data_IF_351655313330
#
_entry.id   IF_351655313330
#
_cell.length_a   1.000
_cell.length_b   1.000
_cell.length_c   1.000
_cell.angle_alpha   90.00
_cell.angle_beta   90.00
_cell.angle_gamma   90.00
#
_symmetry.space_group_name_H-M   'P 1'
#
loop_
_entity.id
_entity.type
_entity.pdbx_description
1 polymer ?
#
# COMPACT_ATOMS: atom_id res chain seq x y z
N UNK A 1 21.29 8.02 -28.92
CA UNK A 1 22.63 7.49 -28.93
C UNK A 1 22.82 6.98 -27.52
N UNK A 2 22.93 8.22 -26.60
CA UNK A 2 22.87 8.18 -24.68
C UNK A 2 21.95 6.74 -24.25
N UNK A 3 20.79 7.23 -24.62
CA UNK A 3 19.78 6.36 -24.13
C UNK A 3 19.92 4.94 -24.23
N UNK A 4 20.54 4.97 -25.56
CA UNK A 4 20.91 3.48 -26.04
C UNK A 4 21.91 2.81 -25.20
N UNK A 5 23.25 3.64 -24.86
CA UNK A 5 23.97 3.59 -23.89
C UNK A 5 23.34 2.77 -22.44
N UNK A 6 22.65 4.02 -21.77
CA UNK A 6 22.03 4.02 -20.96
C UNK A 6 21.15 1.76 -20.89
N UNK A 7 20.47 2.18 -21.89
CA UNK A 7 20.01 0.73 -21.63
C UNK A 7 20.94 -0.43 -21.91
N UNK A 8 21.99 -0.42 -22.51
CA UNK A 8 23.01 -1.36 -22.02
C UNK A 8 23.90 -1.49 -21.12
N UNK A 9 24.03 -0.56 -20.62
CA UNK A 9 24.41 -0.56 -18.56
C UNK A 9 23.38 -1.23 -18.25
N UNK A 10 22.16 -0.99 -18.07
CA UNK A 10 21.49 -1.34 -17.36
C UNK A 10 21.27 -3.06 -17.57
N UNK A 11 21.22 -3.80 -18.81
CA UNK A 11 21.23 -4.64 -19.12
C UNK A 11 22.30 -5.69 -18.65
N UNK A 12 23.52 -4.83 -18.68
CA UNK A 12 25.08 -5.59 -18.03
C UNK A 12 25.06 -5.71 -16.57
N UNK A 13 24.44 -4.69 -16.02
CA UNK A 13 24.25 -4.63 -14.73
C UNK A 13 22.89 -5.83 -14.27
N UNK A 14 22.49 -6.71 -14.89
CA UNK A 14 21.14 -7.17 -14.72
C UNK A 14 20.38 -6.67 -14.23
N UNK A 15 20.10 -5.44 -14.13
CA UNK A 15 18.76 -4.67 -13.96
C UNK A 15 18.15 -4.29 -14.86
N UNK A 16 17.66 -5.28 -16.31
CA UNK A 16 16.79 -4.95 -17.24
C UNK A 16 15.08 -5.67 -16.81
N UNK A 17 14.17 -5.12 -16.58
CA UNK A 17 13.34 -5.98 -16.39
C UNK A 17 12.51 -6.46 -17.50
N UNK A 18 12.11 -7.65 -18.21
CA UNK A 18 11.08 -7.80 -19.07
C UNK A 18 9.79 -8.43 -18.52
N UNK A 19 8.77 -7.98 -18.94
CA UNK A 19 7.47 -8.44 -19.06
C UNK A 19 6.85 -9.50 -19.29
N UNK A 20 6.67 -10.49 -18.06
CA UNK A 20 6.34 -11.71 -18.22
C UNK A 20 4.59 -11.66 -18.78
N UNK A 21 4.09 -12.26 -19.69
CA UNK A 21 2.79 -11.91 -20.28
C UNK A 21 2.05 -13.17 -20.13
N UNK A 22 0.98 -12.84 -18.96
CA UNK A 22 -0.16 -13.68 -18.34
C UNK A 22 -1.20 -13.80 -19.91
N UNK A 23 -1.58 -14.86 -19.83
CA UNK A 23 -2.72 -15.19 -20.84
C UNK A 23 -4.14 -15.84 -19.62
N UNK A 24 -4.51 -15.97 -19.13
CA UNK A 24 -5.36 -16.22 -17.94
C UNK A 24 -6.13 -15.09 -17.02
N UNK A 25 -6.45 -15.43 -16.20
CA UNK A 25 -7.02 -14.24 -15.05
C UNK A 25 -5.75 -14.55 -14.17
N UNK A 26 -6.18 -13.40 -13.19
CA UNK A 26 -4.87 -13.58 -12.39
C UNK A 26 -5.30 -14.55 -11.13
N UNK A 27 -4.74 -15.51 -10.69
CA UNK A 27 -5.00 -16.55 -9.50
C UNK A 27 -3.40 -17.41 -9.36
N UNK A 28 -3.58 -18.50 -8.38
CA UNK A 28 -2.29 -18.98 -7.85
C UNK A 28 -1.60 -20.23 -8.83
N UNK A 29 -2.44 -20.75 -9.86
CA UNK A 29 -2.10 -21.01 -11.27
C UNK A 29 -2.48 -20.24 -12.13
N UNK A 30 -1.35 -19.83 -13.08
CA UNK A 30 -1.63 -18.88 -13.89
C UNK A 30 -0.93 -19.55 -15.42
N UNK A 31 -1.18 -19.02 -16.98
CA UNK A 31 -0.58 -19.37 -17.80
C UNK A 31 -0.13 -18.18 -18.28
N UNK A 32 1.72 -18.32 -19.23
CA UNK A 32 2.25 -17.57 -19.20
C UNK A 32 2.16 -17.71 -21.12
N UNK A 33 2.70 -16.55 -22.16
CA UNK A 33 2.33 -16.41 -22.97
C UNK A 33 2.99 -17.94 -24.00
N UNK A 34 4.34 -18.01 -23.21
CA UNK A 34 4.98 -19.27 -23.72
C UNK A 34 4.47 -20.71 -23.85
N UNK A 35 3.46 -20.56 -23.24
CA UNK A 35 2.39 -21.63 -22.99
C UNK A 35 2.56 -22.62 -21.64
N UNK A 36 3.27 -22.50 -21.19
CA UNK A 36 3.98 -23.04 -19.63
C UNK A 36 3.04 -22.94 -18.95
N UNK A 37 2.22 -23.34 -17.36
CA UNK A 37 1.52 -23.47 -16.39
C UNK A 37 2.45 -23.24 -15.33
N UNK A 38 2.20 -22.35 -14.50
CA UNK A 38 3.29 -21.97 -13.73
C UNK A 38 2.59 -21.22 -12.55
N UNK A 39 3.13 -21.42 -11.24
CA UNK A 39 2.42 -21.17 -9.93
C UNK A 39 3.04 -19.86 -9.58
N UNK A 40 2.06 -18.85 -9.23
CA UNK A 40 2.01 -17.65 -9.11
C UNK A 40 2.31 -17.18 -7.75
N UNK A 41 3.73 -17.00 -7.41
CA UNK A 41 4.49 -16.68 -5.99
C UNK A 41 4.26 -14.88 -5.92
N UNK A 42 4.53 -14.21 -7.10
CA UNK A 42 4.68 -12.71 -7.56
C UNK A 42 3.58 -11.91 -6.89
N UNK A 43 2.18 -12.22 -6.94
CA UNK A 43 1.39 -11.50 -7.24
C UNK A 43 0.35 -11.15 -6.07
N UNK A 44 0.78 -9.66 -5.69
CA UNK A 44 -0.18 -9.34 -3.78
C UNK A 44 -1.19 -9.58 -4.10
N UNK A 45 -1.74 -10.54 -4.68
CA UNK A 45 -3.46 -11.74 -4.34
C UNK A 45 -3.40 -11.96 -3.19
N UNK A 46 -2.93 -11.18 -2.04
CA UNK A 46 -3.03 -11.65 -0.81
C UNK A 46 -4.30 -13.24 -0.25
N UNK A 47 -5.37 -13.09 -0.76
CA UNK A 47 -6.58 -13.63 -0.63
C UNK A 47 -7.02 -14.36 -1.55
N UNK A 48 -6.55 -13.93 -2.59
CA UNK A 48 -6.97 -14.37 -4.03
C UNK A 48 -8.25 -13.94 -4.71
N UNK A 49 -8.77 -12.56 -4.62
CA UNK A 49 -9.90 -12.07 -4.57
C UNK A 49 -9.51 -11.28 -5.55
N UNK A 50 -8.75 -11.31 -6.58
CA UNK A 50 -8.66 -10.94 -7.76
C UNK A 50 -9.25 -11.74 -8.94
N UNK A 51 -9.93 -12.79 -8.98
CA UNK A 51 -10.73 -13.41 -9.79
C UNK A 51 -12.08 -13.76 -9.21
N UNK A 52 -12.63 -13.22 -7.99
CA UNK A 52 -13.44 -13.70 -7.19
C UNK A 52 -15.02 -13.27 -7.68
N UNK A 53 -15.90 -14.55 -7.99
CA UNK A 53 -16.51 -13.94 -8.80
C UNK A 53 -17.90 -13.15 -8.24
N UNK A 54 -17.90 -12.77 -7.11
CA UNK A 54 -18.98 -11.93 -6.46
C UNK A 54 -18.45 -10.68 -6.65
N UNK A 55 -16.94 -10.49 -6.00
CA UNK A 55 -16.81 -9.21 -6.67
C UNK A 55 -16.69 -8.79 -8.15
N UNK A 56 -16.70 -9.38 -9.45
CA UNK A 56 -16.80 -9.74 -10.85
C UNK A 56 -17.95 -9.13 -11.11
N UNK A 57 -19.12 -10.02 -10.44
CA UNK A 57 -20.42 -9.79 -10.52
C UNK A 57 -21.24 -8.05 -9.91
N UNK A 58 -20.49 -7.76 -8.63
CA UNK A 58 -20.84 -6.66 -8.37
C UNK A 58 -19.95 -5.15 -9.33
N UNK A 59 -18.93 -5.49 -10.10
CA UNK A 59 -18.37 -4.74 -11.19
C UNK A 59 -19.11 -4.62 -12.04
N UNK A 60 -19.85 -5.71 -12.89
CA UNK A 60 -20.60 -6.03 -13.87
C UNK A 60 -22.04 -5.13 -13.83
N UNK A 61 -22.91 -5.75 -12.22
CA UNK A 61 -24.23 -4.59 -12.25
C UNK A 61 -23.93 -3.01 -11.83
N UNK A 62 -22.76 -2.88 -11.34
CA UNK A 62 -22.46 -1.25 -11.08
C UNK A 62 -22.30 -0.55 -13.15
N UNK A 63 -21.81 -1.10 -14.07
CA UNK A 63 -22.04 -0.90 -15.26
C UNK A 63 -23.22 -0.46 -15.70
N UNK A 64 -24.21 -1.43 -15.44
CA UNK A 64 -25.74 -1.21 -15.93
C UNK A 64 -26.48 -0.07 -15.00
N UNK A 65 -26.38 0.52 -13.93
CA UNK A 65 -26.53 1.33 -13.13
C UNK A 65 -25.89 2.41 -13.14
N UNK A 66 -24.66 2.42 -12.95
CA UNK A 66 -23.59 3.79 -12.85
C UNK A 66 -22.94 4.19 -14.30
N UNK A 67 -22.46 3.34 -14.67
CA UNK A 67 -22.07 3.56 -16.89
C UNK A 67 -20.71 3.17 -16.21
N UNK A 68 -19.67 2.95 -17.51
CA UNK A 68 -18.57 2.49 -17.31
C UNK A 68 -17.28 3.42 -16.93
N UNK A 69 -17.75 4.99 -16.66
CA UNK A 69 -16.81 6.57 -16.80
C UNK A 69 -17.34 7.20 -16.85
N UNK A 70 -16.58 7.84 -15.36
CA UNK A 70 -17.01 9.59 -14.90
C UNK A 70 -16.44 10.71 -16.13
N UNK A 71 -15.70 10.51 -16.94
CA UNK A 71 -15.26 11.58 -17.74
C UNK A 71 -15.08 13.23 -16.96
N UNK A 72 -14.63 12.99 -15.67
CA UNK A 72 -14.72 14.25 -14.87
C UNK A 72 -13.95 14.36 -13.40
N UNK A 73 -13.61 15.02 -13.04
CA UNK A 73 -12.52 14.74 -11.67
C UNK A 73 -14.03 14.89 -10.33
N UNK A 74 -13.91 14.43 -9.08
CA UNK A 74 -14.69 14.42 -8.53
C UNK A 74 -15.45 15.45 -8.09
N UNK A 75 -14.70 16.67 -8.23
CA UNK A 75 -16.03 18.06 -7.58
C UNK A 75 -16.69 18.74 -8.70
N UNK A 76 -16.26 18.59 -9.94
CA UNK A 76 -17.10 19.13 -11.23
C UNK A 76 -18.37 18.15 -11.40
N UNK A 77 -18.16 17.31 -12.15
CA UNK A 77 -19.46 16.38 -12.10
C UNK A 77 -18.78 14.69 -12.04
N UNK A 78 -17.82 14.60 -11.30
CA UNK A 78 -17.43 13.05 -11.25
C UNK A 78 -17.56 12.49 -9.94
N UNK A 79 -18.15 12.77 -9.20
CA UNK A 79 -18.92 12.21 -8.17
C UNK A 79 -20.66 11.11 -8.01
N UNK A 80 -20.60 9.73 -8.04
CA UNK A 80 -21.90 9.43 -7.45
C UNK A 80 -21.82 8.96 -6.27
N UNK A 81 -23.01 8.08 -6.05
CA UNK A 81 -23.28 7.73 -4.62
C UNK A 81 -22.45 6.60 -4.04
N UNK A 82 -21.92 6.07 -4.87
CA UNK A 82 -21.57 4.85 -4.76
C UNK A 82 -19.85 4.96 -4.07
N UNK A 83 -19.13 6.21 -4.71
CA UNK A 83 -18.09 6.99 -4.09
C UNK A 83 -18.09 7.23 -2.81
N UNK A 84 -19.52 8.15 -2.71
CA UNK A 84 -19.80 8.05 -1.02
C UNK A 84 -19.65 6.87 -0.17
N UNK A 85 -20.37 5.99 -0.52
CA UNK A 85 -20.85 4.42 0.21
C UNK A 85 -19.58 4.29 0.05
N UNK A 86 -18.63 3.58 -1.24
CA UNK A 86 -17.08 3.41 -0.75
C UNK A 86 -16.34 4.12 0.42
N UNK A 87 -16.80 5.86 0.61
CA UNK A 87 -15.64 6.83 1.49
C UNK A 87 -16.29 5.91 2.89
N UNK A 88 -17.46 5.51 3.30
CA UNK A 88 -18.01 5.66 4.38
C UNK A 88 -17.36 3.99 4.68
N UNK A 89 -17.37 3.54 3.86
CA UNK A 89 -16.57 1.87 4.21
C UNK A 89 -15.62 1.72 4.63
N UNK A 90 -15.08 2.49 3.76
CA UNK A 90 -13.49 2.72 4.02
C UNK A 90 -13.38 3.24 6.16
N UNK A 91 -13.80 3.78 5.91
CA UNK A 91 -14.06 4.99 7.35
C UNK A 91 -14.33 3.67 8.71
N UNK A 92 -15.56 3.36 8.13
CA UNK A 92 -16.00 2.25 9.13
C UNK A 92 -14.97 0.88 9.62
N UNK A 93 -14.68 0.47 8.21
CA UNK A 93 -13.50 -0.51 8.13
C UNK A 93 -11.95 -0.16 9.01
N UNK A 94 -11.53 0.99 9.36
CA UNK A 94 -10.79 1.62 9.58
C UNK A 94 -10.78 2.42 11.41
N UNK A 95 -12.23 2.40 10.86
CA UNK A 95 -12.61 2.80 12.57
C UNK A 95 -11.93 4.92 12.30
N UNK A 96 -11.87 5.16 11.33
CA UNK A 96 -11.49 6.75 11.46
C UNK A 96 -12.70 7.42 10.95
N UNK A 97 -12.16 8.55 10.84
CA UNK A 97 -13.54 9.48 10.67
C UNK A 97 -14.63 9.78 9.33
N UNK A 98 -13.60 9.82 8.77
CA UNK A 98 -13.98 9.79 7.08
C UNK A 98 -12.92 8.97 6.44
N UNK A 99 -13.11 9.43 4.81
CA UNK A 99 -12.17 8.72 4.23
C UNK A 99 -12.40 9.52 2.92
N UNK A 100 -11.30 9.27 1.40
CA UNK A 100 -10.81 10.41 0.33
C UNK A 100 -10.46 9.06 -0.52
N UNK A 101 -10.90 8.67 -1.90
CA UNK A 101 -10.54 8.18 -2.91
C UNK A 101 -9.79 8.82 -4.03
N UNK A 102 -8.63 7.80 -4.50
CA UNK A 102 -8.14 8.26 -5.55
C UNK A 102 -7.46 7.18 -6.13
N UNK A 103 -7.31 7.87 -7.71
CA UNK A 103 -6.63 6.44 -9.09
C UNK A 103 -5.74 5.25 -8.16
N UNK A 104 -4.73 5.34 -7.28
CA UNK A 104 -3.89 4.76 -6.84
C UNK A 104 -3.55 5.26 -5.60
N UNK A 105 -3.11 4.22 -4.87
CA UNK A 105 -2.29 4.70 -3.51
C UNK A 105 -0.68 5.42 -3.44
N UNK A 106 -0.38 5.18 -4.79
CA UNK A 106 0.89 6.50 -5.51
C UNK A 106 0.26 7.91 -5.57
N UNK A 107 -0.70 8.17 -5.75
CA UNK A 107 -1.52 9.52 -5.80
C UNK A 107 -1.90 10.04 -4.23
N UNK A 108 -2.21 8.92 -3.53
CA UNK A 108 -2.91 9.52 -2.39
C UNK A 108 -1.73 9.90 -1.63
N UNK A 109 -0.93 9.23 -1.59
CA UNK A 109 1.02 9.39 -0.86
C UNK A 109 1.37 10.94 -1.29
N UNK A 110 1.15 11.04 -3.21
CA UNK A 110 2.14 11.71 -3.68
C UNK A 110 1.03 13.63 -3.42
N UNK A 111 -0.30 13.03 -2.90
CA UNK A 111 -0.97 14.59 -2.86
C UNK A 111 -1.49 14.86 -1.28
N UNK A 112 -0.66 14.25 -0.44
CA UNK A 112 -0.86 14.31 1.23
C UNK A 112 0.09 15.35 1.57
N UNK A 113 1.58 15.49 1.93
CA UNK A 113 2.62 15.99 2.20
C UNK A 113 2.40 17.58 2.51
N UNK A 114 2.23 17.76 0.92
CA UNK A 114 2.47 19.65 0.47
C UNK A 114 1.09 20.00 0.88
N UNK A 115 -0.58 18.82 1.09
CA UNK A 115 -1.31 19.69 2.07
C UNK A 115 -1.09 20.46 3.32
N UNK A 116 -0.63 19.02 4.12
CA UNK A 116 -0.88 19.37 5.61
C UNK A 116 0.09 20.09 5.99
N UNK A 117 1.23 20.20 5.52
CA UNK A 117 2.52 20.92 5.41
C UNK A 117 3.58 21.29 5.13
N UNK A 118 3.72 22.70 5.23
CA UNK A 118 4.45 23.82 4.80
C UNK A 118 6.22 24.08 5.30
N UNK A 119 6.66 24.78 4.91
CA UNK A 119 8.38 25.43 5.04
C UNK A 119 8.55 25.23 6.15
N UNK A 120 7.33 25.83 7.20
CA UNK A 120 7.82 25.44 8.96
C UNK A 120 7.40 24.42 9.49
N UNK A 121 7.30 23.47 8.74
CA UNK A 121 6.99 21.90 9.48
C UNK A 121 7.88 20.95 9.37
N UNK A 122 8.15 19.89 9.88
CA UNK A 122 8.94 18.64 9.46
C UNK A 122 8.42 17.93 8.96
N UNK A 123 9.02 16.60 8.40
CA UNK A 123 8.71 15.40 8.06
C UNK A 123 9.71 14.62 8.14
N UNK A 124 9.38 13.44 9.23
CA UNK A 124 10.87 12.66 9.23
C UNK A 124 10.19 11.12 8.83
N UNK A 125 10.79 10.50 8.00
CA UNK A 125 10.50 9.72 7.34
C UNK A 125 11.31 8.64 7.42
N UNK A 126 11.06 7.02 7.56
CA UNK A 126 11.59 5.75 7.33
C UNK A 126 12.60 5.68 6.30
N UNK A 127 13.52 5.13 6.37
CA UNK A 127 15.06 4.86 4.92
C UNK A 127 14.43 4.19 4.18
N UNK A 128 13.35 3.16 4.52
CA UNK A 128 13.01 2.02 3.40
C UNK A 128 11.70 2.37 2.90
N UNK A 129 10.95 3.89 3.61
CA UNK A 129 9.65 3.68 2.48
C UNK A 129 9.43 3.93 1.11
N UNK A 130 7.83 3.62 0.38
CA UNK A 130 8.16 3.27 -0.48
C UNK A 130 8.46 4.22 -0.90
N UNK A 131 8.43 4.25 -2.79
CA UNK A 131 8.74 5.29 -3.75
C UNK A 131 7.99 6.34 -3.68
N UNK A 132 6.51 6.35 -3.59
CA UNK A 132 5.48 7.27 -3.21
C UNK A 132 5.99 8.02 -2.26
N UNK A 133 5.74 7.27 -1.03
CA UNK A 133 5.81 8.38 0.12
C UNK A 133 7.33 9.10 0.12
N UNK A 134 8.63 8.91 -0.70
CA UNK A 134 9.96 9.72 -1.05
C UNK A 134 9.38 10.44 -1.85
N UNK A 135 8.34 10.20 -2.76
CA UNK A 135 7.99 11.26 -3.85
C UNK A 135 7.37 12.18 -3.56
N UNK A 136 6.18 12.09 -2.84
CA UNK A 136 5.22 12.89 -1.99
C UNK A 136 6.14 13.62 -0.92
N UNK A 137 6.89 13.23 -0.08
CA UNK A 137 7.76 14.37 1.06
C UNK A 137 8.61 15.26 -0.10
N UNK A 138 9.29 14.65 -1.41
CA UNK A 138 9.78 15.72 -2.25
C UNK A 138 9.38 16.80 -2.94
N UNK A 139 7.84 16.44 -3.27
CA UNK A 139 7.00 17.68 -3.56
C UNK A 139 6.83 18.82 -1.83
N UNK A 140 7.11 18.20 -1.34
CA UNK A 140 6.17 19.13 0.05
C UNK A 140 7.63 19.92 0.38
N UNK A 141 7.28 21.54 0.82
CA UNK A 141 8.04 22.01 1.60
C UNK A 141 8.75 21.79 2.60
N UNK A 142 8.10 21.32 3.67
CA UNK A 142 8.68 20.63 5.14
C UNK A 142 9.99 20.24 4.88
N UNK A 143 10.60 20.91 6.75
CA UNK A 143 12.12 20.04 6.43
C UNK A 143 11.66 18.52 6.54
N UNK A 144 12.76 17.98 5.64
CA UNK A 144 12.81 16.61 5.70
C UNK A 144 13.97 16.13 6.63
N UNK A 145 13.81 14.97 7.30
CA UNK A 145 14.87 13.76 8.29
C UNK A 145 14.56 12.52 7.61
N UNK A 146 15.26 11.68 7.93
CA UNK A 146 15.16 10.62 8.14
C UNK A 146 15.88 9.64 8.95
N UNK A 147 15.11 8.30 9.39
CA UNK A 147 15.91 7.73 10.40
C UNK A 147 15.61 6.18 9.92
N UNK A 148 16.32 5.75 10.24
CA UNK A 148 16.93 4.22 10.20
C UNK A 148 15.70 3.35 9.96
N UNK A 149 15.55 2.17 9.19
CA UNK A 149 14.36 1.76 8.87
C UNK A 149 14.28 1.24 10.38
N UNK A 150 12.69 1.56 10.94
CA UNK A 150 12.11 0.64 12.12
C UNK A 150 13.00 0.64 13.32
N UNK A 151 13.77 1.84 13.31
CA UNK A 151 15.04 1.89 13.91
C UNK A 151 13.91 3.23 15.66
N UNK A 152 13.70 2.92 16.50
CA UNK A 152 13.15 3.91 17.57
C UNK A 152 13.97 4.88 18.29
N UNK A 153 15.07 4.01 18.26
CA UNK A 153 16.16 5.41 19.14
C UNK A 153 16.70 6.13 18.02
N UNK A 154 16.72 5.98 16.27
CA UNK A 154 17.05 6.97 15.37
C UNK A 154 16.27 7.70 15.22
N UNK A 155 14.83 7.49 15.34
CA UNK A 155 13.95 7.97 15.06
C UNK A 155 13.40 9.13 16.71
N UNK A 156 13.54 8.89 17.46
CA UNK A 156 13.71 10.11 18.99
C UNK A 156 14.94 10.91 18.51
N UNK A 157 15.81 10.55 18.19
CA UNK A 157 17.07 11.07 17.14
C UNK A 157 16.44 12.51 16.78
N UNK A 158 15.74 12.11 15.49
CA UNK A 158 15.19 13.02 14.51
C UNK A 158 14.15 13.59 15.01
N UNK A 159 13.40 13.19 15.80
CA UNK A 159 12.23 13.98 16.57
C UNK A 159 12.40 15.17 17.55
N UNK A 160 14.12 14.90 18.17
CA UNK A 160 14.66 15.90 18.52
C UNK A 160 15.67 17.49 17.88
N UNK A 161 15.79 16.64 16.72
CA UNK A 161 16.17 17.59 16.03
C UNK A 161 15.56 18.23 14.89
N UNK A 162 14.45 17.81 14.93
CA UNK A 162 13.02 18.80 14.21
C UNK A 162 12.66 19.86 15.14
N UNK A 163 12.81 18.99 16.85
CA UNK A 163 12.13 20.24 17.75
C UNK A 163 13.36 21.16 18.02
N UNK A 164 14.39 20.87 17.83
CA UNK A 164 15.45 21.89 18.05
C UNK A 164 15.59 22.96 17.05
N UNK A 165 15.30 22.38 15.57
CA UNK A 165 15.02 23.24 14.50
C UNK A 165 13.56 23.87 14.60
N UNK A 166 13.12 24.67 15.66
CA UNK A 166 12.00 24.88 15.62
C UNK A 166 10.39 24.73 14.86
N UNK A 167 10.60 23.41 14.13
CA UNK A 167 8.99 22.53 13.31
C UNK A 167 8.58 23.21 14.15
N UNK A 168 6.83 23.76 13.51
CA UNK A 168 5.72 24.13 14.17
C UNK A 168 5.15 22.70 13.91
N UNK A 169 4.64 21.90 13.08
CA UNK A 169 4.41 20.60 13.23
C UNK A 169 5.37 19.71 12.67
N UNK A 170 5.03 18.54 13.36
CA UNK A 170 5.95 17.33 12.58
C UNK A 170 5.14 16.59 12.26
N UNK A 171 5.12 15.90 11.12
CA UNK A 171 4.64 14.20 11.02
C UNK A 171 5.62 13.36 10.34
N UNK A 172 5.54 11.94 11.75
CA UNK A 172 6.04 11.18 10.95
C UNK A 172 5.52 10.00 9.99
N UNK A 173 6.04 9.36 8.92
CA UNK A 173 5.43 8.98 7.76
C UNK A 173 6.47 7.27 7.68
N UNK A 174 5.80 6.24 7.64
CA UNK A 174 6.28 4.61 7.74
C UNK A 174 5.55 4.00 6.74
N UNK A 175 5.78 3.08 6.29
CA UNK A 175 5.15 2.14 5.83
C UNK A 175 4.55 1.05 6.64
N UNK A 176 3.55 0.45 6.83
CA UNK A 176 3.23 -0.17 8.28
C UNK A 176 3.94 -1.70 7.65
N UNK A 177 3.78 -2.13 6.50
CA UNK A 177 4.99 -3.41 6.30
C UNK A 177 5.42 -2.50 4.72
N UNK A 178 6.78 -3.14 5.11
CA UNK A 178 7.55 -3.02 4.04
C UNK A 178 7.67 -3.99 3.01
N UNK A 179 7.64 -3.25 2.21
CA UNK A 179 6.89 -5.06 0.62
C UNK A 179 8.23 -5.41 0.15
N UNK A 180 9.62 -5.14 0.27
CA UNK A 180 10.51 -6.11 0.18
C UNK A 180 11.52 -6.67 0.80
N UNK A 181 11.08 -6.98 2.31
CA UNK A 181 11.52 -7.32 3.04
C UNK A 181 10.67 -8.00 4.00
N UNK A 182 8.99 -7.59 4.22
CA UNK A 182 7.78 -8.07 4.72
C UNK A 182 8.12 -7.74 6.17
N UNK A 183 8.97 -6.68 6.44
CA UNK A 183 9.32 -6.13 7.81
C UNK A 183 8.10 -5.49 8.69
N UNK A 184 8.08 -5.85 9.37
CA UNK A 184 6.42 -5.05 10.25
C UNK A 184 7.07 -3.57 11.18
N UNK A 185 6.36 -2.38 10.98
CA UNK A 185 6.67 -0.97 11.98
C UNK A 185 6.27 -1.30 12.94
N UNK A 186 6.98 -0.48 13.94
CA UNK A 186 6.75 -0.64 15.50
C UNK A 186 5.58 0.26 15.26
N UNK A 187 4.78 0.14 14.67
CA UNK A 187 3.57 1.40 15.11
C UNK A 187 3.17 1.52 16.44
N UNK A 188 2.82 1.26 17.67
CA UNK A 188 2.32 1.54 18.73
C UNK A 188 3.80 1.83 19.46
N UNK A 189 4.96 1.72 18.94
CA UNK A 189 6.20 2.17 19.72
C UNK A 189 6.33 4.43 19.05
N UNK A 190 5.80 3.96 17.48
CA UNK A 190 5.91 5.32 16.80
C UNK A 190 5.00 6.15 17.21
N UNK A 191 4.06 5.40 17.46
CA UNK A 191 2.58 6.42 18.67
C UNK A 191 3.20 6.50 20.11
N UNK A 192 3.82 6.21 20.31
CA UNK A 192 4.45 6.49 22.05
C UNK A 192 5.27 7.72 21.38
N UNK A 193 6.08 7.59 20.77
CA UNK A 193 6.64 8.33 20.42
C UNK A 193 6.41 10.00 19.55
N UNK A 194 5.36 9.73 18.90
CA UNK A 194 4.73 10.75 18.27
C UNK A 194 3.80 11.38 19.64
N UNK A 195 3.46 10.76 20.68
CA UNK A 195 2.70 11.36 21.73
C UNK A 195 3.78 12.44 22.61
N UNK A 196 4.71 11.83 22.88
CA UNK A 196 5.74 12.31 23.43
C UNK A 196 5.83 13.83 23.12
N UNK A 197 6.74 13.98 21.53
CA UNK A 197 6.55 15.26 20.80
C UNK A 197 5.72 15.94 20.26
N UNK A 198 4.45 15.30 20.04
CA UNK A 198 3.66 15.96 19.82
C UNK A 198 3.36 16.34 18.14
N UNK A 199 3.43 14.83 17.47
CA UNK A 199 3.90 14.54 15.96
C UNK A 199 2.13 14.09 15.56
N UNK A 200 2.44 14.24 14.65
CA UNK A 200 1.18 13.43 13.66
C UNK A 200 1.48 12.36 13.11
N UNK A 201 0.77 11.17 12.72
CA UNK A 201 1.73 10.15 12.56
C UNK A 201 0.74 9.26 11.28
N UNK A 202 1.40 9.00 10.04
CA UNK A 202 0.99 8.68 9.09
C UNK A 202 1.72 7.44 8.68
N UNK A 203 0.98 6.77 8.14
CA UNK A 203 1.34 4.66 7.91
C UNK A 203 0.62 4.44 6.02
N UNK A 204 1.21 4.32 5.81
CA UNK A 204 1.25 3.31 4.19
C UNK A 204 0.84 1.73 4.80
N UNK A 205 -0.55 1.22 4.48
CA UNK A 205 -0.89 0.08 4.67
C UNK A 205 -1.18 -1.04 3.74
N UNK A 206 -0.58 -0.37 2.64
CA UNK A 206 -0.93 -1.30 1.56
C UNK A 206 -0.92 -2.80 1.29
N UNK A 207 0.11 -3.15 2.01
CA UNK A 207 0.87 -4.54 1.94
C UNK A 207 -0.13 -4.98 3.39
N UNK A 208 -0.83 -4.09 4.02
CA UNK A 208 -1.53 -5.11 5.58
C UNK A 208 -3.01 -4.81 5.63
N UNK A 209 -3.66 -4.54 4.49
CA UNK A 209 -5.10 -3.69 4.67
C UNK A 209 -5.91 -5.36 3.72
N UNK A 210 -6.88 -5.75 4.36
CA UNK A 210 -7.84 -6.30 4.04
C UNK A 210 -7.35 -7.59 4.47
N UNK A 211 -5.80 -8.12 5.04
CA UNK A 211 -5.74 -9.80 5.36
C UNK A 211 -4.40 -9.40 6.35
N UNK A 212 -4.12 -8.83 7.57
CA UNK A 212 -3.29 -8.68 8.26
C UNK A 212 -4.15 -7.81 9.35
N UNK A 213 -3.59 -8.51 11.07
CA UNK A 213 -4.25 -7.77 12.49
C UNK A 213 -5.33 -9.34 11.99
N UNK A 214 -5.59 -8.80 13.47
CA UNK A 214 -6.64 -10.20 13.97
C UNK A 214 -7.91 -10.04 13.19
N UNK A 215 -8.89 -9.13 12.98
CA UNK A 215 -9.29 -8.80 11.94
C UNK A 215 -9.29 -8.56 10.54
N UNK A 216 -8.38 -8.13 10.09
CA UNK A 216 -8.25 -7.66 8.70
C UNK A 216 -7.68 -6.30 8.69
N UNK A 217 -7.62 -5.20 9.70
CA UNK A 217 -7.86 -3.78 9.52
C UNK A 217 -6.11 -3.60 8.95
N UNK A 218 -5.19 -4.86 9.07
CA UNK A 218 -4.16 -3.76 8.69
C UNK A 218 -2.93 -4.11 10.02
N UNK A 219 -1.57 -3.31 9.73
CA UNK A 219 -0.68 -3.11 10.55
C UNK A 219 -1.05 -2.29 11.70
N UNK A 220 -2.16 -1.48 11.87
CA UNK A 220 -2.35 -0.78 12.53
C UNK A 220 -3.02 -1.52 14.21
N UNK A 221 -4.21 -2.25 13.11
CA UNK A 221 -4.89 -2.89 14.00
C UNK A 221 -3.72 -4.22 14.50
N UNK A 222 -2.73 -4.79 13.94
CA UNK A 222 -1.86 -5.71 14.50
C UNK A 222 -0.61 -5.40 15.28
N UNK A 223 -0.34 -4.03 15.31
CA UNK A 223 0.21 -3.12 16.63
C UNK A 223 -0.47 -2.78 17.88
N UNK A 224 -1.64 -3.14 18.05
CA UNK A 224 -2.96 -2.74 18.48
C UNK A 224 -3.03 -0.89 18.79
N UNK A 225 -2.57 -0.01 17.69
CA UNK A 225 -2.45 1.20 17.43
C UNK A 225 -3.77 1.78 16.55
N UNK A 226 -4.51 0.95 16.88
CA UNK A 226 -6.14 2.07 16.10
C UNK A 226 -6.78 3.28 17.25
N UNK A 227 -6.85 4.10 16.30
CA UNK A 227 -7.20 5.39 16.68
C UNK A 227 -6.07 6.10 17.70
N UNK A 228 -4.89 5.61 16.98
CA UNK A 228 -3.69 6.37 17.31
C UNK A 228 -3.04 7.23 16.14
N UNK A 229 -3.12 7.05 15.24
CA UNK A 229 -2.63 6.92 13.93
C UNK A 229 -3.44 7.96 13.23
N UNK A 230 -3.07 9.41 12.68
CA UNK A 230 -3.68 10.38 11.99
C UNK A 230 -4.05 10.10 10.67
N UNK A 231 -3.19 9.31 10.14
CA UNK A 231 -3.60 8.95 8.64
C UNK A 231 -3.33 7.70 8.02
N UNK A 232 -3.94 7.15 7.50
CA UNK A 232 -3.84 5.51 7.03
C UNK A 232 -4.27 5.76 5.35
N UNK A 233 -2.88 5.50 4.66
CA UNK A 233 -3.18 5.19 3.64
C UNK A 233 -3.37 3.96 2.75
N UNK A 234 -3.70 3.43 1.73
CA UNK A 234 -3.84 1.96 1.31
C UNK A 234 -4.18 2.37 0.04
N UNK A 235 -4.24 0.91 -0.73
CA UNK A 235 -4.78 0.62 -2.04
C UNK A 235 -6.02 -0.34 -2.06
N UNK A 236 -6.47 -0.39 -3.38
CA UNK A 236 -7.03 -1.50 -3.27
C UNK A 236 -7.19 -2.51 -4.91
N UNK A 237 -5.42 -2.30 -5.42
CA UNK A 237 -5.21 -2.78 -6.16
C UNK A 237 -4.05 -4.30 -5.85
N UNK A 238 -4.52 -4.51 -4.17
CA UNK A 238 -3.55 -5.64 -3.92
C UNK A 238 -4.95 -6.79 -3.05
N UNK A 239 -4.48 -6.64 -1.80
CA UNK A 239 -5.62 -7.95 -1.29
C UNK A 239 -7.33 -7.21 -1.29
N UNK A 240 -7.46 -6.26 -1.63
CA UNK A 240 -8.69 -5.29 -1.83
C UNK A 240 -9.28 -5.69 -2.96
N UNK A 241 -9.12 -6.41 -3.89
CA UNK A 241 -9.80 -6.85 -5.25
C UNK A 241 -8.68 -7.17 -6.49
N UNK A 242 -7.46 -6.43 -6.22
CA UNK A 242 -6.61 -6.72 -7.23
C UNK A 242 -6.76 -5.84 -8.17
N UNK A 243 -7.32 -4.83 -7.89
CA UNK A 243 -7.73 -3.76 -9.24
C UNK A 243 -6.76 -2.40 -9.53
N UNK A 244 -7.80 -1.52 -9.86
CA UNK A 244 -7.17 -0.05 -9.09
C UNK A 244 -7.86 0.88 -8.24
N UNK A 245 -7.10 1.58 -7.78
CA UNK A 245 -7.81 2.63 -6.85
C UNK A 245 -6.61 2.53 -5.25
N UNK A 246 -7.02 3.65 -5.10
CA UNK A 246 -6.04 3.84 -3.56
C UNK A 246 -6.94 4.84 -2.86
N UNK A 247 -7.01 5.14 -1.31
CA UNK A 247 -7.69 6.23 -0.56
C UNK A 247 -6.53 6.07 0.67
N UNK A 248 -7.07 7.79 1.11
CA UNK A 248 -6.62 8.03 2.46
C UNK A 248 -7.82 8.36 3.53
N UNK A 249 -7.37 7.65 4.50
CA UNK A 249 -8.81 7.53 5.83
C UNK A 249 -8.22 8.23 6.89
N UNK A 250 -8.48 8.75 7.87
CA UNK A 250 -8.35 9.10 9.35
C UNK A 250 -9.00 10.62 9.42
N UNK A 251 -8.72 11.37 10.52
CA UNK A 251 -9.27 12.49 11.38
C UNK A 251 -10.13 13.22 9.85
N UNK A 252 -10.98 13.90 10.53
CA UNK A 252 -12.29 14.63 9.45
C UNK A 252 -11.50 15.58 8.27
N UNK A 253 -10.99 16.48 10.00
CA UNK A 253 -10.37 17.84 9.19
C UNK A 253 -9.11 17.74 7.91
N UNK A 254 -8.20 16.66 8.26
CA UNK A 254 -7.13 16.10 7.53
C UNK A 254 -7.95 15.51 6.06
N UNK A 255 -8.94 14.97 6.16
CA UNK A 255 -9.87 14.66 4.86
C UNK A 255 -10.21 15.14 3.91
N UNK A 256 -11.04 16.11 4.83
CA UNK A 256 -11.46 17.29 4.41
C UNK A 256 -10.65 18.64 3.79
N UNK A 257 -9.45 18.64 4.45
CA UNK A 257 -8.65 19.71 3.54
C UNK A 257 -7.90 18.93 2.56
N UNK A 258 -7.70 17.72 2.15
CA UNK A 258 -7.11 16.96 1.19
C UNK A 258 -8.32 17.22 0.39
N UNK A 259 -9.95 17.15 0.37
CA UNK A 259 -10.16 17.35 -1.02
C UNK A 259 -10.37 18.55 -1.40
N UNK A 260 -10.26 19.76 -0.66
CA UNK A 260 -9.68 21.22 -1.06
C UNK A 260 -8.48 21.30 -1.73
N UNK A 261 -7.88 20.89 -1.77
CA UNK A 261 -6.28 21.32 -1.93
C UNK A 261 -5.44 19.60 -2.47
N UNK A 262 -5.42 18.60 -2.65
CA UNK A 262 -4.69 17.52 -2.79
C UNK A 262 -4.69 17.60 -4.50
N UNK A 263 -3.78 17.89 -4.96
CA UNK A 263 -3.48 17.90 -6.60
C UNK A 263 -3.85 16.84 -7.29
N UNK A 264 -3.45 15.54 -6.79
CA UNK A 264 -4.05 14.07 -7.28
C UNK A 264 -5.90 14.02 -7.21
N UNK A 265 -6.37 14.50 -6.41
CA UNK A 265 -7.89 14.33 -6.03
C UNK A 265 -8.29 15.39 -6.91
N UNK A 266 -7.77 16.75 -7.53
CA UNK A 266 -8.40 17.75 -7.93
C UNK A 266 -8.70 17.61 -9.55
N UNK A 267 -7.36 17.01 -10.18
CA UNK A 267 -6.55 17.36 -11.27
C UNK A 267 -6.83 15.69 -12.10
N UNK A 268 -7.12 14.67 -11.09
CA UNK A 268 -7.50 13.52 -11.76
C UNK A 268 -8.30 12.94 -12.16
N UNK A 269 -9.22 11.95 -13.12
CA UNK A 269 -10.44 11.29 -13.48
C UNK A 269 -10.40 10.59 -12.06
N UNK A 270 -11.81 10.67 -11.38
CA UNK A 270 -12.55 9.70 -10.66
C UNK A 270 -12.27 9.00 -10.78
N UNK A 271 -11.86 7.50 -10.07
CA UNK A 271 -12.15 5.87 -9.74
C UNK A 271 -13.49 5.97 -10.27
N UNK A 272 -13.28 4.84 -11.48
CA UNK A 272 -14.48 4.08 -11.84
C UNK A 272 -15.16 3.69 -11.17
N UNK A 273 -16.63 3.99 -11.40
CA UNK A 273 -17.65 3.08 -11.29
C UNK A 273 -17.73 1.53 -10.69
N UNK A 274 -17.26 0.74 -11.83
CA UNK A 274 -17.20 -0.69 -11.60
C UNK A 274 -15.71 -1.19 -10.32
N UNK A 275 -15.47 -0.26 -10.34
CA UNK A 275 -13.85 -0.24 -9.37
C UNK A 275 -14.74 0.16 -8.28
N UNK A 276 -15.40 1.17 -8.09
CA UNK A 276 -15.80 1.48 -6.36
C UNK A 276 -16.87 0.26 -6.06
N UNK A 277 -17.62 -0.10 -7.33
CA UNK A 277 -18.69 -1.26 -6.85
C UNK A 277 -17.64 -2.63 -6.46
N UNK A 278 -16.78 -2.64 -6.89
CA UNK A 278 -16.18 -4.25 -6.40
C UNK A 278 -15.39 -4.08 -4.98
N UNK A 279 -14.93 -2.53 -4.82
CA UNK A 279 -14.14 -2.50 -3.41
C UNK A 279 -15.32 -2.66 -2.72
N UNK A 280 -16.44 -2.03 -2.30
CA UNK A 280 -17.49 -2.12 -1.72
C UNK A 280 -17.73 -3.80 -1.01
N UNK A 281 -18.14 -4.46 -2.36
CA UNK A 281 -18.17 -5.71 -2.41
C UNK A 281 -17.03 -6.75 -1.53
N UNK A 282 -15.75 -6.16 -1.47
CA UNK A 282 -14.83 -6.60 -0.79
C UNK A 282 -14.56 -6.17 0.31
N UNK A 283 -15.21 -5.10 0.53
CA UNK A 283 -15.32 -4.86 2.15
C UNK A 283 -16.69 -5.31 2.65
N UNK A 284 -17.82 -5.61 2.32
CA UNK A 284 -18.54 -6.52 2.82
C UNK A 284 -18.00 -7.86 3.42
N UNK A 285 -17.10 -8.53 2.42
CA UNK A 285 -16.54 -9.85 2.71
C UNK A 285 -16.01 -9.41 3.67
N UNK A 286 -14.99 -8.95 3.83
CA UNK A 286 -13.69 -8.54 4.84
C UNK A 286 -14.29 -8.11 5.80
N UNK A 287 -15.24 -7.44 6.57
CA UNK A 287 -15.89 -7.26 7.35
C UNK A 287 -16.72 -8.64 8.33
N UNK A 288 -16.42 -9.72 7.51
CA UNK A 288 -17.41 -10.74 8.57
C UNK A 288 -16.33 -11.41 8.42
N UNK A 289 -16.45 -12.46 9.64
CA UNK A 289 -15.02 -13.25 9.86
C UNK A 289 -15.04 -14.28 8.75
N UNK A 290 -13.95 -13.98 8.13
CA UNK A 290 -13.60 -15.46 6.71
C UNK A 290 -13.01 -16.83 7.21
N UNK A 291 -12.44 -17.28 6.66
CA UNK A 291 -11.50 -18.11 6.31
C UNK A 291 -10.13 -18.13 5.82
N UNK A 292 -10.22 -17.17 4.81
CA UNK A 292 -9.27 -16.58 4.07
C UNK A 292 -8.34 -16.36 4.44
N UNK A 293 -8.31 -15.67 5.91
CA UNK A 293 -7.28 -14.89 6.54
C UNK A 293 -6.72 -15.97 7.47
N UNK A 294 -7.62 -16.96 7.77
CA UNK A 294 -6.91 -18.26 8.69
C UNK A 294 -6.18 -19.10 7.44
N UNK A 295 -6.57 -19.18 6.54
CA UNK A 295 -5.83 -20.05 5.64
C UNK A 295 -4.69 -19.35 5.17
N UNK A 296 -4.81 -18.03 4.83
CA UNK A 296 -3.48 -17.13 4.70
C UNK A 296 -2.17 -17.27 5.77
N UNK A 297 -2.50 -17.28 6.68
CA UNK A 297 -1.72 -17.59 8.07
C UNK A 297 -1.26 -19.07 8.37
N UNK A 298 -1.44 -19.91 8.09
CA UNK A 298 -1.50 -21.42 7.91
C UNK A 298 -0.46 -21.44 7.13
N UNK A 299 -0.88 -20.96 5.43
CA UNK A 299 0.15 -21.10 4.58
C UNK A 299 1.46 -20.59 4.78
N UNK A 300 0.93 -18.94 5.02
CA UNK A 300 2.63 -18.63 5.40
C UNK A 300 3.57 -19.10 6.38
N UNK A 301 2.87 -19.85 7.53
CA UNK A 301 3.94 -20.38 8.35
C UNK A 301 4.15 -21.62 7.73
N UNK A 302 3.58 -22.30 7.15
CA UNK A 302 4.18 -23.67 6.52
C UNK A 302 4.95 -23.06 5.59
N UNK A 303 4.99 -22.09 4.61
CA UNK A 303 5.76 -21.95 3.51
C UNK A 303 6.96 -21.40 4.16
N UNK A 304 7.11 -20.45 5.12
CA UNK A 304 8.12 -20.30 6.06
C UNK A 304 8.84 -21.52 6.03
N UNK A 305 8.04 -22.43 6.99
CA UNK A 305 9.13 -23.58 8.08
C UNK A 305 9.33 -24.28 6.82
N UNK A 306 8.95 -24.66 5.61
CA UNK A 306 9.50 -25.38 4.46
C UNK A 306 10.76 -25.13 3.45
N UNK A 307 10.80 -23.50 3.63
CA UNK A 307 11.62 -22.57 3.14
C UNK A 307 12.81 -22.91 4.13
N UNK A 308 12.64 -22.51 5.15
CA UNK A 308 13.85 -22.53 6.55
C UNK A 308 14.42 -24.21 6.15
N UNK A 309 13.44 -25.41 6.24
CA UNK A 309 13.68 -26.47 6.25
C UNK A 309 14.67 -26.94 5.09
N UNK A 310 14.32 -26.18 3.81
CA UNK A 310 15.51 -27.16 2.92
C UNK A 310 16.64 -25.90 2.45
N UNK A 311 16.66 -24.90 3.63
CA UNK A 311 18.22 -24.39 3.53
C UNK A 311 18.15 -23.11 3.17
N UNK A 312 16.97 -22.49 2.76
CA UNK A 312 16.98 -21.09 1.96
C UNK A 312 17.11 -20.42 2.96
N UNK A 313 18.00 -18.80 2.83
CA UNK A 313 18.12 -17.86 3.56
C UNK A 313 16.63 -17.22 3.35
N UNK A 314 15.63 -17.26 4.46
CA UNK A 314 14.63 -15.91 4.43
C UNK A 314 14.52 -14.92 5.53
N UNK A 315 14.41 -13.59 5.41
CA UNK A 315 13.84 -12.70 6.12
C UNK A 315 13.14 -13.22 7.30
N UNK A 316 13.29 -13.43 8.77
CA UNK A 316 12.73 -13.93 9.92
C UNK A 316 11.08 -12.87 9.74
N UNK A 317 9.83 -13.19 10.40
CA UNK A 317 8.78 -12.41 10.48
C UNK A 317 7.54 -13.50 10.11
N UNK A 318 6.55 -12.85 10.57
CA UNK A 318 5.32 -13.27 10.28
C UNK A 318 4.08 -13.06 8.96
N UNK A 319 4.69 -12.12 8.19
CA UNK A 319 4.16 -11.41 7.61
C UNK A 319 4.04 -12.52 6.26
N UNK A 320 3.49 -12.48 5.09
CA UNK A 320 2.90 -13.11 3.90
C UNK A 320 3.96 -12.79 2.78
N UNK A 321 4.61 -12.34 3.20
CA UNK A 321 5.87 -11.43 2.48
C UNK A 321 6.80 -12.58 2.95
N UNK A 322 7.56 -12.90 1.98
CA UNK A 322 8.69 -14.01 2.23
C UNK A 322 9.85 -14.06 1.38
N UNK A 323 10.87 -13.11 1.34
CA UNK A 323 11.69 -12.87 0.40
C UNK A 323 13.02 -13.96 0.93
N UNK A 324 13.12 -14.53 -0.13
CA UNK A 324 14.04 -15.34 -0.43
C UNK A 324 15.42 -14.48 -0.94
N UNK A 325 16.63 -14.73 0.46
CA UNK A 325 17.63 -14.10 -0.09
C UNK A 325 18.86 -14.67 -0.69
N UNK A 326 19.29 -14.18 -2.14
CA UNK A 326 19.98 -14.67 -2.46
C UNK A 326 21.83 -14.22 -2.74
N UNK A 327 21.50 -12.91 -2.64
CA UNK A 327 22.87 -12.09 -2.21
C UNK A 327 23.13 -11.40 -3.40
N UNK A 328 22.94 -12.15 -4.73
CA UNK A 328 23.31 -11.32 -6.09
C UNK A 328 22.29 -10.92 -7.07
N UNK A 329 22.15 -9.70 -7.80
CA UNK A 329 21.07 -9.33 -8.65
C UNK A 329 21.06 -10.10 -10.20
N UNK A 330 22.04 -10.88 -10.19
CA UNK A 330 22.18 -11.71 -11.59
C UNK A 330 21.28 -13.06 -11.84
N UNK A 331 22.18 -13.68 -10.28
CA UNK A 331 21.29 -15.08 -9.39
C UNK A 331 20.16 -14.56 -9.73
N UNK A 332 19.52 -14.12 -9.16
CA UNK A 332 17.97 -13.62 -8.73
C UNK A 332 17.57 -13.78 -9.89
N UNK A 333 17.87 -13.41 -10.87
CA UNK A 333 17.17 -12.74 -12.24
C UNK A 333 16.84 -14.39 -12.86
N UNK A 334 18.41 -15.06 -13.24
CA UNK A 334 18.69 -16.41 -13.41
C UNK A 334 18.12 -17.72 -12.88
N UNK A 335 17.66 -17.53 -11.57
CA UNK A 335 16.89 -18.68 -10.87
C UNK A 335 15.64 -18.25 -11.47
N UNK A 336 14.68 -17.23 -10.78
CA UNK A 336 13.36 -16.51 -11.45
C UNK A 336 12.81 -17.02 -12.72
N UNK A 337 14.32 -16.89 -13.82
CA UNK A 337 13.99 -17.41 -15.38
C UNK A 337 14.09 -19.25 -15.23
N UNK A 338 14.92 -19.93 -14.53
CA UNK A 338 14.79 -20.87 -14.51
C UNK A 338 13.56 -21.79 -13.99
N UNK A 339 12.88 -20.78 -12.83
CA UNK A 339 11.73 -21.80 -12.15
C UNK A 339 10.26 -21.51 -12.98
N UNK A 340 10.32 -21.07 -14.61
CA UNK A 340 9.52 -20.59 -15.24
C UNK A 340 9.48 -21.81 -16.61
N UNK A 341 10.56 -22.98 -16.18
CA UNK A 341 11.35 -24.06 -16.95
C UNK A 341 10.39 -25.10 -16.76
#
# INVERSE_FOLDING_TARGET
>A
KELQETLKEIREAGLYKEERIIVTEQRADIKVSTGEEVLNFCANNYLGLANNPDIIAAAKASMDTHGFGMSSVRFICGTQDIHKTLEAKIAEFFQTDDAILYAACFDANGGLFEVLLSAEDAIISDALNHASIIDGVRLCKAKRYRYKNNDMDDLRVQLEAAKADGARRIMIATDGVFSMDGIIAQIDKICDLADEYGALVMVDDCHATGFFGPTGRGSVEYCGALGRVDVITSTLGKAMGGASGGFTTGRKEIIELLRQRSRPYLFSNTLAPSLAAAAIRTFDMLSKPSPMLETLVENTKYFREKMTEAGFDIVPGSHPIVPVMLGDAKLSQDMANRLLE
#
